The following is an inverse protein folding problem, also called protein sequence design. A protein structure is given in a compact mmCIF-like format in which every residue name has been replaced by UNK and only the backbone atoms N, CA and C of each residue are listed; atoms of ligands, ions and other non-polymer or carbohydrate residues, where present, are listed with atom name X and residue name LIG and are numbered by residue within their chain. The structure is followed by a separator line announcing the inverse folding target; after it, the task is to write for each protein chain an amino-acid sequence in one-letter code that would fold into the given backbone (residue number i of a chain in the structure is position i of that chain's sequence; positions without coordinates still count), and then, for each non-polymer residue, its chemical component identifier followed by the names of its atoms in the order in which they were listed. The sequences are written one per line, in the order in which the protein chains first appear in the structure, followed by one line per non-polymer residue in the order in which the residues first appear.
data_IF_276822454679
#
_entry.id   IF_276822454679
#
_cell.length_a   1.000
_cell.length_b   1.000
_cell.length_c   1.000
_cell.angle_alpha   90.00
_cell.angle_beta   90.00
_cell.angle_gamma   90.00
#
_symmetry.space_group_name_H-M   'P 1'
#
loop_
_entity.id
_entity.type
_entity.pdbx_description
1 polymer ?
#
# COMPACT_ATOMS: atom_id res chain seq x y z
N UNK A 1 30.11 9.42 -11.91
CA UNK A 1 28.99 8.64 -12.73
C UNK A 1 27.94 8.88 -12.28
N UNK A 2 27.28 9.14 -12.53
CA UNK A 2 26.04 10.07 -12.68
C UNK A 2 24.54 8.52 -12.32
N UNK A 3 24.51 7.79 -11.51
CA UNK A 3 23.82 6.67 -11.85
C UNK A 3 22.45 6.94 -12.15
N UNK A 4 21.60 7.77 -11.02
CA UNK A 4 20.15 8.45 -11.64
C UNK A 4 19.75 9.35 -12.55
N UNK A 5 20.94 9.21 -13.46
CA UNK A 5 20.80 9.67 -14.94
C UNK A 5 19.55 8.88 -15.39
N UNK A 6 19.36 8.00 -15.98
CA UNK A 6 18.25 7.14 -16.83
C UNK A 6 16.74 7.28 -15.80
N UNK A 7 16.98 7.79 -14.46
CA UNK A 7 15.56 8.07 -13.91
C UNK A 7 14.89 9.43 -14.31
N UNK A 8 15.67 10.23 -14.48
CA UNK A 8 15.42 11.98 -14.72
C UNK A 8 15.00 11.78 -16.63
N UNK A 9 15.88 11.46 -17.42
CA UNK A 9 16.04 11.50 -19.15
C UNK A 9 15.44 10.54 -19.06
N UNK A 10 14.59 10.56 -20.66
CA UNK A 10 13.80 9.90 -21.44
C UNK A 10 14.73 9.05 -22.08
N UNK A 11 14.42 7.64 -22.49
CA UNK A 11 14.93 6.85 -23.42
C UNK A 11 15.19 7.67 -24.84
N UNK A 12 16.70 7.57 -24.91
CA UNK A 12 17.26 8.04 -26.34
C UNK A 12 16.98 7.57 -27.45
N UNK A 13 16.79 7.93 -28.81
CA UNK A 13 16.79 7.22 -30.04
C UNK A 13 17.55 6.08 -30.21
N UNK A 14 17.37 5.11 -30.35
CA UNK A 14 18.19 3.77 -31.00
C UNK A 14 18.98 4.80 -32.15
N UNK A 15 20.19 4.28 -31.85
CA UNK A 15 21.53 4.31 -32.55
C UNK A 15 21.11 3.84 -34.02
N UNK A 16 21.71 4.90 -35.16
CA UNK A 16 21.28 3.88 -36.37
C UNK A 16 22.76 4.69 -37.11
N UNK A 17 22.65 4.10 -38.54
CA UNK A 17 24.24 3.77 -38.63
C UNK A 17 24.95 5.86 -39.19
N UNK A 18 23.72 6.17 -39.24
CA UNK A 18 24.29 7.83 -39.19
C UNK A 18 24.11 8.54 -38.25
N UNK A 19 24.25 8.08 -37.18
CA UNK A 19 24.06 8.48 -35.79
C UNK A 19 25.29 9.20 -35.39
N UNK A 20 25.66 10.71 -34.87
CA UNK A 20 27.13 11.30 -34.77
C UNK A 20 27.72 10.62 -33.65
N UNK A 21 28.70 11.36 -33.52
CA UNK A 21 29.70 10.67 -32.35
C UNK A 21 28.66 11.31 -31.28
N UNK A 22 28.72 12.79 -31.19
CA UNK A 22 28.08 13.04 -29.99
C UNK A 22 26.74 12.20 -29.36
N UNK A 23 25.58 11.77 -30.14
CA UNK A 23 24.67 10.93 -30.13
C UNK A 23 24.97 9.53 -29.59
N UNK A 24 26.25 8.73 -30.13
CA UNK A 24 26.70 7.38 -29.41
C UNK A 24 27.18 7.30 -28.01
N UNK A 25 28.01 8.54 -27.70
CA UNK A 25 28.55 8.89 -26.66
C UNK A 25 26.76 9.20 -25.44
N UNK A 26 26.20 9.70 -25.82
CA UNK A 26 24.68 10.57 -24.86
C UNK A 26 24.22 8.61 -24.88
N UNK A 27 24.19 8.15 -25.84
CA UNK A 27 23.12 6.79 -25.55
C UNK A 27 24.18 6.02 -25.04
N UNK A 28 26.09 5.37 -25.01
CA UNK A 28 26.40 4.75 -24.05
C UNK A 28 26.47 5.06 -22.66
N UNK A 29 26.18 6.40 -22.22
CA UNK A 29 26.14 7.33 -20.86
C UNK A 29 24.64 6.98 -20.05
N UNK A 30 23.65 6.75 -20.58
CA UNK A 30 22.56 6.34 -21.04
C UNK A 30 22.05 5.30 -20.51
N UNK A 31 22.83 4.45 -21.31
CA UNK A 31 22.63 2.63 -21.35
C UNK A 31 23.86 2.36 -20.22
N UNK A 32 24.98 2.89 -19.84
CA UNK A 32 25.68 2.48 -18.73
C UNK A 32 24.92 2.77 -17.25
N UNK A 33 24.33 3.69 -17.26
CA UNK A 33 23.17 4.56 -16.51
C UNK A 33 22.03 3.48 -15.89
N UNK A 34 21.70 3.16 -17.27
CA UNK A 34 20.28 2.46 -17.21
C UNK A 34 20.87 0.75 -16.72
N UNK A 35 22.14 0.36 -16.77
CA UNK A 35 22.02 -0.88 -16.50
C UNK A 35 22.61 -0.90 -14.79
N UNK A 36 23.41 0.04 -14.43
CA UNK A 36 23.94 0.15 -12.99
C UNK A 36 22.68 0.51 -12.10
N UNK A 37 21.62 1.25 -12.65
CA UNK A 37 20.42 1.42 -12.12
C UNK A 37 19.67 0.12 -11.76
N UNK A 38 19.52 -0.31 -12.98
CA UNK A 38 18.59 -1.77 -12.51
C UNK A 38 19.60 -2.92 -11.87
N UNK A 39 20.60 -3.30 -11.47
CA UNK A 39 21.36 -3.83 -10.49
C UNK A 39 21.47 -3.39 -9.50
N UNK A 40 21.24 -2.15 -9.15
CA UNK A 40 20.73 -1.56 -7.93
C UNK A 40 19.72 -1.75 -7.52
N UNK A 41 18.76 -1.63 -8.54
CA UNK A 41 16.91 -1.58 -7.97
C UNK A 41 16.94 -3.13 -7.71
N UNK A 42 17.33 -3.96 -8.33
CA UNK A 42 16.97 -5.42 -8.63
C UNK A 42 17.44 -6.02 -7.00
N UNK A 43 18.88 -5.61 -6.66
CA UNK A 43 19.17 -5.72 -5.54
C UNK A 43 18.78 -5.65 -4.12
N UNK A 44 18.05 -4.21 -4.07
CA UNK A 44 17.31 -3.74 -2.90
C UNK A 44 16.33 -4.56 -3.04
N UNK A 45 15.82 -5.57 -3.75
CA UNK A 45 14.04 -5.61 -3.97
C UNK A 45 14.40 -7.25 -3.46
N UNK A 46 13.56 -7.65 -2.43
CA UNK A 46 13.44 -9.26 -2.42
C UNK A 46 13.23 -10.29 -3.40
N UNK A 47 14.09 -11.59 -3.70
CA UNK A 47 14.01 -12.33 -4.27
C UNK A 47 12.74 -12.41 -4.91
N UNK A 48 11.55 -12.75 -3.77
CA UNK A 48 10.13 -12.71 -3.63
C UNK A 48 9.20 -11.82 -4.64
N UNK A 49 9.86 -10.52 -4.54
CA UNK A 49 8.75 -9.45 -5.35
C UNK A 49 10.31 -9.82 -6.59
N UNK A 50 11.26 -10.01 -7.10
CA UNK A 50 12.23 -9.80 -8.07
C UNK A 50 11.46 -11.20 -9.06
N UNK A 51 11.17 -12.15 -8.93
CA UNK A 51 10.75 -13.05 -9.27
C UNK A 51 9.26 -13.26 -9.91
N UNK A 52 8.19 -11.93 -9.25
CA UNK A 52 6.82 -12.08 -9.41
C UNK A 52 6.63 -11.20 -10.51
N UNK A 53 8.06 -10.14 -11.21
CA UNK A 53 7.56 -9.28 -12.00
C UNK A 53 8.44 -10.02 -13.53
N UNK A 54 7.84 -9.18 -14.39
CA UNK A 54 8.14 -9.12 -16.16
C UNK A 54 9.45 -8.75 -15.98
N UNK A 55 10.65 -9.38 -16.87
CA UNK A 55 11.72 -8.76 -17.41
C UNK A 55 11.51 -7.28 -17.90
N UNK A 56 12.37 -6.85 -16.84
CA UNK A 56 12.62 -5.28 -17.92
C UNK A 56 13.73 -4.58 -17.95
N UNK A 57 14.42 -3.90 -19.34
CA UNK A 57 15.62 -3.29 -19.75
C UNK A 57 15.49 -1.72 -19.49
N UNK A 58 14.48 -1.49 -19.08
CA UNK A 58 14.55 -0.09 -18.63
C UNK A 58 14.52 0.19 -16.76
N UNK A 59 15.27 0.98 -16.56
CA UNK A 59 15.80 1.18 -15.24
C UNK A 59 14.42 1.80 -14.77
N UNK A 60 14.26 2.65 -15.56
CA UNK A 60 12.84 3.85 -14.93
C UNK A 60 11.36 2.70 -15.32
N UNK A 61 10.72 2.10 -16.63
CA UNK A 61 10.11 1.61 -16.48
C UNK A 61 9.80 0.14 -15.54
N UNK A 62 11.23 -0.56 -14.95
CA UNK A 62 10.96 -1.61 -14.15
C UNK A 62 10.82 -0.48 -12.51
N UNK A 63 11.30 0.58 -12.08
CA UNK A 63 10.60 1.32 -10.74
C UNK A 63 8.99 1.79 -11.11
N UNK A 64 8.50 1.78 -12.35
CA UNK A 64 7.44 2.09 -12.14
C UNK A 64 6.62 1.11 -12.19
N UNK A 65 7.02 -0.36 -12.48
CA UNK A 65 6.05 -1.19 -12.27
C UNK A 65 6.53 -1.95 -10.87
N UNK A 66 6.98 -1.55 -10.09
CA UNK A 66 7.59 -2.10 -8.63
C UNK A 66 6.63 -1.06 -8.29
N UNK A 67 6.12 0.54 -8.05
CA UNK A 67 5.21 1.18 -7.88
C UNK A 67 3.94 0.75 -8.01
N UNK A 68 3.71 0.64 -8.95
CA UNK A 68 2.05 0.34 -9.61
C UNK A 68 1.69 -1.33 -8.65
N UNK A 69 2.77 -1.99 -8.95
CA UNK A 69 2.41 -3.36 -7.96
C UNK A 69 2.27 -3.40 -6.73
N UNK A 70 2.90 -2.64 -5.85
CA UNK A 70 2.83 -1.77 -4.44
C UNK A 70 1.43 -0.86 -4.47
N UNK A 71 1.05 -0.19 -4.81
CA UNK A 71 0.12 0.04 -5.06
C UNK A 71 -1.11 -0.52 -5.01
N UNK A 72 -1.00 -1.57 -5.94
CA UNK A 72 -2.06 -2.47 -6.05
C UNK A 72 -2.45 -3.48 -5.00
N UNK A 73 -1.03 -4.12 -4.20
CA UNK A 73 -0.80 -4.89 -3.19
C UNK A 73 -1.79 -4.11 -1.71
N UNK A 74 -1.25 -2.86 -1.87
CA UNK A 74 -1.97 -1.90 -0.61
C UNK A 74 -2.69 -1.94 -0.96
N UNK A 75 -3.84 -1.52 -1.73
CA UNK A 75 -5.34 -1.52 -2.20
C UNK A 75 -5.85 -3.34 -1.62
N UNK A 76 -5.48 -4.31 -2.38
CA UNK A 76 -5.88 -5.58 -2.24
C UNK A 76 -5.59 -5.55 -0.43
N UNK A 77 -4.65 -5.43 0.41
CA UNK A 77 -4.50 -5.43 1.87
C UNK A 77 -5.61 -4.73 2.35
N UNK A 78 -5.80 -3.27 2.03
CA UNK A 78 -7.05 -2.61 2.55
C UNK A 78 -8.10 -3.27 1.95
N UNK A 79 -8.69 -4.00 0.71
CA UNK A 79 -9.93 -4.33 0.52
C UNK A 79 -9.59 -5.98 2.08
N UNK A 80 -8.77 -6.09 1.91
CA UNK A 80 -8.80 -7.03 2.91
C UNK A 80 -9.30 -7.23 4.11
N UNK A 81 -8.13 -6.14 4.92
CA UNK A 81 -8.82 -5.68 6.29
C UNK A 81 -9.87 -4.96 6.34
N UNK A 82 -10.42 -3.93 5.21
CA UNK A 82 -12.00 -3.90 5.57
C UNK A 82 -13.14 -4.91 5.49
N UNK A 83 -12.72 -6.14 4.86
CA UNK A 83 -13.93 -6.83 4.65
C UNK A 83 -13.49 -7.55 5.91
N UNK A 84 -12.51 -7.99 6.74
CA UNK A 84 -12.50 -8.47 7.30
C UNK A 84 -12.92 -7.44 9.06
N UNK A 85 -12.79 -6.34 8.61
CA UNK A 85 -13.60 -5.20 9.95
C UNK A 85 -14.77 -5.60 9.98
N UNK A 86 -15.43 -5.23 8.65
CA UNK A 86 -17.00 -5.17 8.34
C UNK A 86 -17.94 -6.65 8.70
N UNK A 87 -16.86 -7.83 8.52
CA UNK A 87 -17.21 -9.51 8.59
C UNK A 87 -17.61 -9.49 10.21
N UNK A 88 -16.25 -8.98 10.79
CA UNK A 88 -16.13 -9.44 12.32
C UNK A 88 -17.09 -9.28 13.13
N UNK A 89 -17.79 -10.60 13.85
CA UNK A 89 -18.70 -10.44 14.75
C UNK A 89 -18.29 -11.13 16.41
N UNK A 90 -18.71 -10.28 17.26
CA UNK A 90 -18.75 -10.70 18.49
C UNK A 90 -19.42 -12.36 18.95
N UNK A 91 -19.18 -13.01 18.80
CA UNK A 91 -20.12 -14.21 18.96
C UNK A 91 -20.24 -14.37 20.47
N UNK A 92 -19.98 -13.35 21.47
CA UNK A 92 -20.59 -13.98 23.02
C UNK A 92 -19.81 -14.78 23.98
N UNK A 93 -18.73 -14.79 23.17
CA UNK A 93 -17.79 -16.16 24.20
C UNK A 93 -16.67 -15.53 24.09
N UNK A 94 -15.73 -15.79 25.17
CA UNK A 94 -14.83 -14.95 25.58
C UNK A 94 -14.53 -13.99 25.75
N UNK A 95 -13.12 -13.39 25.61
CA UNK A 95 -12.85 -11.88 26.05
C UNK A 95 -13.20 -10.49 25.67
N UNK A 96 -14.24 -9.98 25.55
CA UNK A 96 -14.51 -8.58 24.83
C UNK A 96 -13.41 -7.73 24.45
N UNK A 97 -12.51 -7.55 25.54
CA UNK A 97 -11.53 -7.08 25.62
C UNK A 97 -10.17 -7.57 24.28
N UNK A 98 -10.29 -8.83 24.15
CA UNK A 98 -9.58 -9.14 23.14
C UNK A 98 -10.18 -9.10 22.07
N UNK A 99 -11.36 -9.13 21.66
CA UNK A 99 -12.12 -8.67 20.55
C UNK A 99 -11.96 -7.09 20.07
N UNK A 100 -12.04 -6.27 21.19
CA UNK A 100 -12.01 -4.50 20.95
C UNK A 100 -10.40 -4.23 20.50
N UNK A 101 -9.59 -5.35 21.22
CA UNK A 101 -8.26 -4.87 21.01
C UNK A 101 -7.72 -5.49 18.98
N UNK A 102 -8.42 -6.70 18.65
CA UNK A 102 -8.15 -6.92 17.63
C UNK A 102 -8.56 -6.45 16.19
N UNK A 103 -9.91 -5.19 16.51
CA UNK A 103 -10.33 -4.58 16.20
C UNK A 103 -9.86 -3.24 15.96
N UNK A 104 -9.32 -2.56 16.81
CA UNK A 104 -8.33 -1.78 16.93
C UNK A 104 -7.05 -2.04 16.60
N UNK A 105 -6.71 -3.22 16.45
CA UNK A 105 -5.15 -3.44 15.80
C UNK A 105 -5.50 -3.67 14.14
N UNK A 106 -6.75 -4.01 13.68
CA UNK A 106 -6.73 -3.49 12.22
C UNK A 106 -7.18 -2.41 11.68
N UNK A 107 -7.95 -1.47 12.49
CA UNK A 107 -7.73 0.13 12.06
C UNK A 107 -6.55 0.41 12.30
N UNK A 108 -5.64 0.51 13.25
CA UNK A 108 -4.04 0.54 13.34
C UNK A 108 -3.41 0.34 12.33
N UNK A 109 -3.62 -1.05 11.51
CA UNK A 109 -3.08 -1.30 10.21
C UNK A 109 -4.04 -0.77 9.11
N UNK A 110 -4.93 -0.52 9.06
CA UNK A 110 -5.88 0.51 7.95
C UNK A 110 -5.37 2.09 8.16
N UNK A 111 -4.81 2.52 9.05
CA UNK A 111 -3.92 4.04 9.20
C UNK A 111 -2.69 3.78 9.01
N UNK A 112 -2.38 2.82 8.71
CA UNK A 112 -0.68 3.00 8.68
C UNK A 112 -0.68 2.68 7.00
N UNK A 113 -1.80 2.13 6.26
CA UNK A 113 -2.05 2.03 4.50
C UNK A 113 -2.51 3.80 4.69
N UNK A 114 -2.72 4.76 5.47
CA UNK A 114 -3.26 6.17 5.15
C UNK A 114 -4.89 6.39 4.81
N UNK A 115 -5.57 5.02 5.28
CA UNK A 115 -6.76 4.95 5.90
C UNK A 115 -7.28 5.43 7.03
N UNK A 116 -8.16 6.17 7.33
CA UNK A 116 -8.16 6.91 8.40
C UNK A 116 -9.79 6.80 8.90
N UNK A 117 -10.44 6.04 9.89
CA UNK A 117 -11.69 6.04 10.52
C UNK A 117 -11.61 6.91 12.18
N UNK A 118 -12.69 8.01 11.72
CA UNK A 118 -13.18 8.70 13.11
C UNK A 118 -13.35 7.94 14.39
N UNK A 119 -13.16 8.49 15.29
CA UNK A 119 -13.36 7.76 16.53
C UNK A 119 -14.79 7.32 16.57
N UNK A 120 -15.88 8.07 16.20
CA UNK A 120 -17.14 8.18 15.98
C UNK A 120 -17.42 6.79 15.08
N UNK A 121 -16.63 6.64 13.72
CA UNK A 121 -16.92 5.55 13.23
C UNK A 121 -16.59 4.17 13.71
N UNK A 122 -15.62 4.44 14.26
CA UNK A 122 -14.94 2.66 15.13
C UNK A 122 -16.16 2.81 16.32
N UNK A 123 -16.71 3.37 17.04
CA UNK A 123 -17.61 3.27 18.51
C UNK A 123 -18.70 2.69 17.52
N UNK A 124 -19.60 2.85 16.79
CA UNK A 124 -20.45 2.41 15.68
C UNK A 124 -20.51 1.02 15.10
N UNK A 125 -19.02 0.62 14.56
CA UNK A 125 -18.57 -0.58 13.90
C UNK A 125 -18.54 -1.54 14.79
N UNK A 126 -18.17 -1.50 16.41
CA UNK A 126 -18.02 -2.29 17.61
C UNK A 126 -19.64 -2.31 17.92
N UNK A 127 -20.19 -0.94 17.94
CA UNK A 127 -21.69 -1.91 18.54
C UNK A 127 -22.50 -2.12 17.55
N UNK A 128 -22.46 -2.11 16.09
CA UNK A 128 -23.37 -3.09 15.14
C UNK A 128 -22.45 -4.71 15.56
N UNK A 129 -21.22 -4.50 15.63
CA UNK A 129 -20.57 -6.39 15.34
C UNK A 129 -21.19 -7.00 16.79
N UNK A 130 -21.44 -6.20 17.87
CA UNK A 130 -22.21 -6.80 19.09
C UNK A 130 -23.42 -7.81 18.63
N UNK A 131 -23.80 -8.98 19.42
CA UNK A 131 -25.03 -9.84 19.70
C UNK A 131 -25.81 -9.03 20.40
N UNK A 132 -27.23 -9.30 19.62
CA UNK A 132 -28.16 -8.54 20.46
C UNK A 132 -28.41 -8.98 21.79
N UNK A 133 -28.35 -9.36 22.39
CA UNK A 133 -27.74 -10.13 23.74
C UNK A 133 -26.80 -8.71 24.76
N UNK A 134 -26.17 -7.23 23.74
CA UNK A 134 -25.88 -6.39 24.46
C UNK A 134 -26.66 -5.34 24.16
N UNK A 135 -28.01 -5.47 23.71
CA UNK A 135 -28.81 -4.58 23.33
C UNK A 135 -29.21 -3.50 24.18
N UNK A 136 -29.26 -3.33 25.68
CA UNK A 136 -28.77 -2.71 26.71
C UNK A 136 -28.14 -1.79 27.15
N UNK A 137 -26.86 -2.04 26.21
CA UNK A 137 -25.50 -1.74 26.19
C UNK A 137 -25.53 -0.39 25.15
N UNK A 138 -25.94 -1.15 24.00
CA UNK A 138 -26.18 -0.05 22.43
C UNK A 138 -27.10 1.17 22.80
N UNK A 139 -28.37 0.73 23.89
CA UNK A 139 -29.46 1.55 23.91
C UNK A 139 -28.68 2.98 25.15
N UNK A 140 -28.04 2.43 26.02
CA UNK A 140 -27.01 3.52 26.93
C UNK A 140 -26.47 4.31 26.18
N UNK A 141 -25.65 3.94 25.13
CA UNK A 141 -24.36 4.07 24.81
C UNK A 141 -25.17 6.05 23.88
N UNK A 142 -26.62 5.51 22.62
CA UNK A 142 -26.81 6.37 22.38
C UNK A 142 -27.69 7.06 22.85
N UNK A 143 -28.09 7.54 24.26
CA UNK A 143 -28.51 8.57 25.16
C UNK A 143 -27.62 8.91 25.66
N UNK A 144 -26.60 8.64 25.91
CA UNK A 144 -25.78 9.89 26.46
C UNK A 144 -25.03 10.05 25.29
N UNK A 145 -24.76 9.88 23.94
CA UNK A 145 -24.67 10.60 23.24
C UNK A 145 -25.17 11.96 22.32
N UNK A 146 -26.80 11.48 22.87
CA UNK A 146 -27.80 12.48 22.40
C UNK A 146 -27.41 14.02 23.73
N UNK A 147 -27.11 13.62 24.70
CA UNK A 147 -27.30 14.35 25.81
C UNK A 147 -26.07 15.65 25.74
N UNK A 148 -25.07 15.04 25.58
CA UNK A 148 -23.47 15.91 25.04
C UNK A 148 -23.55 16.89 23.66
N UNK A 149 -24.52 16.53 23.09
CA UNK A 149 -24.47 17.19 21.53
C UNK A 149 -25.64 18.15 21.28
N UNK A 150 -26.51 18.26 22.48
CA UNK A 150 -27.41 19.47 22.93
C UNK A 150 -26.93 20.92 24.23
#
# INVERSE_FOLDING_TARGET
MDMDYVLCVDEPPKLTDKSTTNEKLTYEKWECSNCMSLIIIKHSISETIRGSMPEEENAKKFLSQIADRFVASEKVEACTLLSKLVTMRYNGKGNIREYIMEMSNIVAKMKALKLEFSEDILVFLVLISLPTQFGPFKINYNTQKGEMDS
#
